data_IF_075099839565
#
_entry.id   IF_075099839565
#
_cell.length_a   1.000
_cell.length_b   1.000
_cell.length_c   1.000
_cell.angle_alpha   90.00
_cell.angle_beta   90.00
_cell.angle_gamma   90.00
#
_symmetry.space_group_name_H-M   'P 1'
#
loop_
_entity.id
_entity.type
_entity.pdbx_description
1 polymer ?
#
# COMPACT_ATOMS: atom_id res chain seq x y z
N UNK A 1 2.21 -7.32 0.80
CA UNK A 1 1.35 -8.30 1.88
C UNK A 1 0.16 -8.51 1.20
N UNK A 2 0.27 -9.65 0.55
CA UNK A 2 -1.22 -9.89 0.35
C UNK A 2 -2.09 -11.31 1.20
N UNK A 3 -3.57 -11.33 1.35
CA UNK A 3 -3.89 -12.16 1.85
C UNK A 3 -4.39 -13.15 0.86
N UNK A 4 -4.40 -14.50 0.51
CA UNK A 4 -5.40 -15.19 -0.24
C UNK A 4 -6.22 -14.67 -0.05
N UNK A 5 -6.95 -15.02 -1.18
CA UNK A 5 -8.76 -14.84 -1.37
C UNK A 5 -9.50 -15.60 -0.68
N UNK A 6 -9.10 -16.85 -0.46
CA UNK A 6 -9.74 -17.81 0.20
C UNK A 6 -9.34 -17.50 1.81
N UNK A 7 -8.65 -17.50 2.66
CA UNK A 7 -8.21 -16.32 3.35
C UNK A 7 -9.14 -14.92 3.90
N UNK A 8 -8.95 -14.58 2.94
CA UNK A 8 -9.54 -12.92 3.11
C UNK A 8 -10.84 -13.48 2.86
N UNK A 9 -11.96 -14.06 2.42
CA UNK A 9 -13.20 -15.09 2.29
C UNK A 9 -13.59 -15.02 3.89
N UNK A 10 -13.04 -16.18 4.44
CA UNK A 10 -13.19 -16.63 5.81
C UNK A 10 -12.47 -15.43 6.86
N UNK A 11 -11.76 -14.12 6.53
CA UNK A 11 -12.15 -12.82 7.53
C UNK A 11 -13.13 -12.02 7.27
N UNK A 12 -13.69 -11.88 6.05
CA UNK A 12 -14.94 -11.29 6.02
C UNK A 12 -16.36 -12.15 6.46
N UNK A 13 -15.91 -13.28 6.59
CA UNK A 13 -16.82 -14.06 6.70
C UNK A 13 -17.32 -13.94 8.62
N UNK A 14 -16.19 -13.90 9.10
CA UNK A 14 -16.15 -13.44 10.70
C UNK A 14 -16.44 -12.19 10.89
N UNK A 15 -16.02 -10.98 10.02
CA UNK A 15 -15.96 -9.64 10.29
C UNK A 15 -17.72 -9.47 10.10
N UNK A 16 -18.22 -9.99 9.22
CA UNK A 16 -19.87 -9.89 9.42
C UNK A 16 -20.47 -10.22 10.10
N UNK A 17 -20.18 -11.24 10.86
CA UNK A 17 -20.96 -11.65 12.26
C UNK A 17 -20.15 -11.07 13.56
N UNK A 18 -19.36 -10.59 13.51
CA UNK A 18 -18.61 -10.10 14.84
C UNK A 18 -18.20 -9.08 14.96
N UNK A 19 -18.26 -7.90 13.81
CA UNK A 19 -18.10 -6.64 13.60
C UNK A 19 -19.17 -5.57 12.91
N UNK A 20 -18.84 -4.32 13.76
CA UNK A 20 -19.67 -2.98 12.68
C UNK A 20 -18.90 -3.31 11.94
N UNK A 21 -18.67 -3.58 10.64
CA UNK A 21 -17.76 -3.14 9.49
C UNK A 21 -18.61 -1.83 9.17
N UNK A 22 -18.21 -1.02 8.90
CA UNK A 22 -18.45 0.44 7.96
C UNK A 22 -17.70 1.02 7.04
N UNK A 23 -18.23 2.44 5.78
CA UNK A 23 -17.34 3.10 5.54
C UNK A 23 -16.03 3.52 6.11
N UNK A 24 -15.06 3.92 5.72
CA UNK A 24 -14.05 5.00 6.33
C UNK A 24 -14.41 6.21 6.80
N UNK A 25 -15.10 6.54 6.55
CA UNK A 25 -15.54 8.26 6.30
C UNK A 25 -16.57 8.22 7.12
N UNK A 26 -17.74 6.99 7.85
CA UNK A 26 -18.59 6.88 8.94
C UNK A 26 -17.64 6.67 10.39
N UNK A 27 -16.81 5.87 10.31
CA UNK A 27 -16.12 5.15 11.05
C UNK A 27 -15.47 6.47 11.75
N UNK A 28 -15.00 7.90 11.17
CA UNK A 28 -14.30 9.22 11.22
C UNK A 28 -15.33 9.83 11.79
N UNK A 29 -16.73 10.06 10.83
CA UNK A 29 -17.81 10.81 11.78
C UNK A 29 -18.04 10.85 13.16
N UNK A 30 -17.99 8.87 13.06
CA UNK A 30 -18.29 7.97 14.54
C UNK A 30 -17.46 8.56 15.51
N UNK A 31 -16.38 8.68 15.30
CA UNK A 31 -14.93 9.36 16.30
C UNK A 31 -15.37 10.67 16.89
N UNK A 32 -15.52 11.85 15.59
CA UNK A 32 -15.53 12.93 15.85
C UNK A 32 -17.43 13.64 16.84
N UNK A 33 -17.68 12.92 16.51
CA UNK A 33 -19.71 12.73 17.59
C UNK A 33 -19.37 12.33 18.48
N UNK A 34 -18.30 11.23 18.84
CA UNK A 34 -17.94 10.26 19.69
C UNK A 34 -19.21 9.33 19.99
N UNK A 35 -19.53 8.66 18.92
CA UNK A 35 -20.89 7.58 18.92
C UNK A 35 -20.05 6.64 17.80
N UNK A 36 -18.79 5.62 17.99
CA UNK A 36 -18.55 5.07 17.36
C UNK A 36 -18.88 3.72 18.66
N UNK A 37 -19.53 2.87 17.48
CA UNK A 37 -19.60 1.65 18.14
C UNK A 37 -17.99 0.87 18.66
N UNK A 38 -17.96 -0.06 19.69
CA UNK A 38 -16.90 -0.06 20.33
C UNK A 38 -16.15 -1.78 19.34
N UNK A 39 -17.17 -2.11 18.67
CA UNK A 39 -16.35 -3.37 17.33
C UNK A 39 -16.68 -2.77 16.08
N UNK A 40 -16.77 -1.30 15.73
CA UNK A 40 -16.52 -0.89 14.84
C UNK A 40 -15.09 -1.03 14.24
N UNK A 41 -15.40 -1.35 12.78
CA UNK A 41 -13.74 -1.50 12.01
C UNK A 41 -14.19 -1.39 10.58
N UNK A 42 -13.14 -0.24 9.45
CA UNK A 42 -13.12 0.02 8.41
C UNK A 42 -12.26 -1.10 7.84
N UNK A 43 -12.43 -1.72 6.22
CA UNK A 43 -11.86 -2.36 5.87
C UNK A 43 -10.96 -1.00 4.47
N UNK A 44 -9.16 -1.71 4.53
CA UNK A 44 -8.44 -0.63 3.89
C UNK A 44 -7.65 -0.92 2.88
N UNK A 45 -7.21 -0.41 1.93
CA UNK A 45 -6.31 -1.23 0.72
C UNK A 45 -5.24 -0.24 0.28
N UNK A 46 -4.62 -0.68 0.12
CA UNK A 46 -3.29 0.73 -0.42
C UNK A 46 -3.01 0.03 -2.30
N UNK A 47 -2.71 1.31 -2.48
CA UNK A 47 -1.72 0.84 -4.20
C UNK A 47 -2.44 0.63 -5.27
N UNK A 48 -3.67 0.23 -5.40
CA UNK A 48 -4.43 -0.02 -6.02
C UNK A 48 -4.08 -1.15 -6.80
N UNK A 49 -3.70 -2.18 -6.91
CA UNK A 49 -3.33 -3.52 -7.87
C UNK A 49 -4.80 -3.79 -8.24
N UNK A 50 -4.54 -4.39 -9.47
CA UNK A 50 -5.69 -5.29 -9.95
C UNK A 50 -6.37 -5.99 -9.21
N UNK A 51 -5.68 -6.76 -8.93
CA UNK A 51 -6.50 -8.20 -7.90
C UNK A 51 -7.39 -7.61 -6.88
N UNK A 52 -7.67 -6.01 -6.14
CA UNK A 52 -8.56 -5.05 -5.43
C UNK A 52 -9.60 -5.66 -6.50
N UNK A 53 -10.21 -5.50 -7.67
CA UNK A 53 -10.88 -5.74 -8.28
C UNK A 53 -11.68 -7.15 -8.59
N UNK A 54 -10.11 -7.71 -9.12
CA UNK A 54 -10.55 -9.42 -9.44
C UNK A 54 -11.11 -10.19 -8.27
N UNK A 55 -9.93 -10.11 -7.13
CA UNK A 55 -10.22 -11.20 -5.85
C UNK A 55 -10.67 -10.26 -4.93
N UNK A 56 -10.67 -9.08 -4.51
CA UNK A 56 -11.27 -8.31 -3.50
C UNK A 56 -12.50 -8.13 -3.20
N UNK A 57 -12.86 -7.62 -4.33
CA UNK A 57 -14.39 -6.85 -4.69
C UNK A 57 -15.22 -7.95 -4.55
N UNK A 58 -15.55 -8.94 -5.46
CA UNK A 58 -16.19 -10.38 -5.60
C UNK A 58 -16.82 -10.54 -3.99
N UNK A 59 -15.91 -10.63 -3.47
CA UNK A 59 -16.15 -11.47 -2.08
C UNK A 59 -16.31 -10.00 -0.96
N UNK A 60 -15.68 -8.64 -1.15
CA UNK A 60 -17.03 -7.59 -0.53
C UNK A 60 -18.09 -7.61 -1.11
N UNK A 61 -18.48 -7.55 -1.89
CA UNK A 61 -19.95 -8.05 -2.37
C UNK A 61 -20.48 -8.98 -1.94
N UNK A 62 -20.02 -10.39 -1.47
CA UNK A 62 -20.70 -11.20 -1.16
C UNK A 62 -21.20 -11.09 0.21
N UNK A 63 -20.06 -10.47 0.93
CA UNK A 63 -20.31 -10.35 2.22
C UNK A 63 -21.06 -8.93 2.55
N UNK A 64 -21.36 -7.93 1.57
CA UNK A 64 -21.83 -6.67 1.30
C UNK A 64 -21.22 -6.08 2.78
N UNK A 65 -19.71 -5.75 2.55
CA UNK A 65 -18.94 -5.49 3.43
C UNK A 65 -18.00 -4.36 2.92
N UNK A 66 -18.37 -3.14 2.86
CA UNK A 66 -17.72 -1.54 2.57
C UNK A 66 -15.91 -1.78 2.73
N UNK A 67 -15.56 -0.76 1.83
CA UNK A 67 -14.34 -0.87 2.11
C UNK A 67 -13.32 0.63 1.70
N UNK A 68 -11.96 0.86 1.93
CA UNK A 68 -11.85 2.13 1.21
C UNK A 68 -10.33 1.42 0.30
N UNK A 69 -10.15 1.71 -0.57
CA UNK A 69 -8.97 1.76 -1.30
C UNK A 69 -7.53 3.26 -1.45
N UNK A 70 -6.71 3.54 -1.12
CA UNK A 70 -5.92 4.64 -1.18
C UNK A 70 -5.34 4.27 -2.50
N UNK A 71 -5.55 5.50 -3.40
CA UNK A 71 -4.34 5.27 -4.82
C UNK A 71 -3.61 5.99 -5.30
N UNK A 72 -2.14 5.57 -5.32
CA UNK A 72 -1.17 6.24 -6.04
C UNK A 72 -1.69 6.55 -7.25
N UNK A 73 -1.84 7.99 -7.64
CA UNK A 73 -2.49 8.49 -9.18
C UNK A 73 -1.63 8.38 -10.52
N UNK A 74 -0.40 8.43 -9.86
CA UNK A 74 0.42 8.42 -10.77
C UNK A 74 0.99 7.15 -12.27
N UNK A 75 0.17 6.08 -10.75
CA UNK A 75 0.36 4.52 -11.31
C UNK A 75 -0.83 4.24 -12.13
N UNK A 76 -1.52 4.97 -12.12
CA UNK A 76 -3.03 4.32 -13.12
C UNK A 76 -2.95 4.44 -14.43
N UNK A 77 -3.28 2.91 -14.49
CA UNK A 77 -2.94 2.89 -15.78
C UNK A 77 -1.60 2.50 -16.18
N UNK A 78 -0.73 2.26 -15.69
CA UNK A 78 0.62 1.85 -15.88
C UNK A 78 0.84 0.47 -16.09
N UNK A 79 1.32 0.39 -17.47
CA UNK A 79 1.93 -1.43 -18.18
C UNK A 79 2.99 -1.72 -17.16
N UNK A 80 3.52 -1.12 -16.35
CA UNK A 80 4.78 -1.43 -15.46
C UNK A 80 4.00 -1.57 -14.13
N UNK A 81 4.92 -2.67 -13.28
CA UNK A 81 4.05 -2.88 -12.01
C UNK A 81 5.09 -1.57 -11.17
N UNK A 82 4.85 -1.57 -10.11
CA UNK A 82 5.56 -1.16 -9.07
C UNK A 82 6.76 -1.58 -9.12
N UNK A 83 7.77 -0.19 -8.80
CA UNK A 83 9.25 -0.02 -8.41
C UNK A 83 9.87 -1.39 -7.45
N UNK A 84 8.98 -1.42 -6.72
CA UNK A 84 9.45 -2.64 -5.01
C UNK A 84 9.46 -3.88 -5.90
N UNK A 85 7.87 -4.36 -6.53
CA UNK A 85 7.56 -5.29 -7.42
C UNK A 85 8.55 -5.55 -8.47
N UNK A 86 9.14 -4.49 -9.44
CA UNK A 86 10.05 -5.03 -9.90
C UNK A 86 11.42 -5.17 -9.39
N UNK A 87 11.88 -4.80 -8.03
CA UNK A 87 12.67 -4.81 -7.91
C UNK A 87 12.94 -6.25 -6.80
N UNK A 88 11.74 -7.07 -6.48
CA UNK A 88 11.69 -8.24 -6.09
C UNK A 88 11.69 -9.03 -7.20
N UNK A 89 10.96 -9.39 -8.49
CA UNK A 89 11.52 -9.68 -9.28
C UNK A 89 12.74 -9.94 -9.76
N UNK A 90 13.38 -8.55 -9.81
CA UNK A 90 15.18 -8.85 -10.27
C UNK A 90 15.76 -10.09 -9.25
N UNK A 91 15.47 -9.15 -7.87
CA UNK A 91 16.46 -10.21 -6.98
C UNK A 91 16.13 -10.96 -6.60
N UNK A 92 14.66 -11.52 -6.28
CA UNK A 92 13.67 -12.75 -5.17
C UNK A 92 13.51 -13.82 -6.35
N UNK A 93 12.95 -13.35 -7.43
CA UNK A 93 12.25 -14.17 -7.89
C UNK A 93 12.83 -15.11 -9.27
N UNK A 94 13.54 -14.15 -10.16
CA UNK A 94 14.64 -13.79 -10.85
C UNK A 94 15.51 -15.46 -10.93
N UNK A 95 15.78 -16.11 -11.45
CA UNK A 95 16.90 -17.47 -11.38
C UNK A 95 18.36 -17.01 -12.42
N UNK A 96 18.47 -15.38 -12.56
CA UNK A 96 19.77 -15.10 -13.10
C UNK A 96 20.62 -14.87 -12.50
N UNK A 97 21.46 -15.75 -12.25
CA UNK A 97 23.03 -15.04 -12.21
C UNK A 97 23.40 -13.73 -12.24
N UNK A 98 23.92 -13.30 -11.03
CA UNK A 98 24.04 -11.43 -11.11
C UNK A 98 25.49 -11.65 -10.40
N UNK A 99 26.50 -10.46 -11.20
CA UNK A 99 27.69 -10.03 -10.75
C UNK A 99 28.16 -8.74 -11.36
N UNK A 100 27.59 -7.74 -10.53
CA UNK A 100 28.01 -6.65 -10.93
C UNK A 100 27.66 -5.44 -10.00
N UNK A 101 27.82 -4.33 -10.09
CA UNK A 101 28.24 -3.01 -9.40
C UNK A 101 27.37 -1.99 -9.90
N UNK A 102 26.17 -1.55 -8.86
CA UNK A 102 25.64 -0.82 -9.22
C UNK A 102 25.89 0.90 -8.29
N UNK A 103 25.60 1.90 -8.87
CA UNK A 103 25.65 3.14 -8.04
C UNK A 103 24.73 3.63 -7.93
N UNK A 104 24.09 3.85 -6.71
CA UNK A 104 23.09 4.92 -6.38
C UNK A 104 23.06 6.15 -5.84
N UNK A 105 23.08 7.13 -6.46
CA UNK A 105 23.93 8.62 -5.91
C UNK A 105 25.23 8.62 -5.49
N UNK A 106 25.35 8.27 -4.16
CA UNK A 106 26.88 8.13 -3.90
C UNK A 106 27.33 7.13 -3.03
N UNK A 107 26.31 5.91 -3.25
CA UNK A 107 26.60 4.59 -2.37
C UNK A 107 26.69 3.93 -3.50
N UNK A 108 27.42 2.88 -3.25
CA UNK A 108 27.72 1.43 -4.18
C UNK A 108 27.13 0.47 -3.84
N UNK A 109 26.17 -0.62 -4.83
CA UNK A 109 25.85 -1.33 -4.63
C UNK A 109 26.53 -2.52 -5.47
N UNK A 110 27.34 -3.92 -4.73
CA UNK A 110 27.38 -4.88 -5.08
C UNK A 110 26.41 -5.75 -4.84
N UNK A 111 25.97 -5.91 -6.37
CA UNK A 111 25.11 -6.99 -6.37
C UNK A 111 25.72 -8.53 -6.74
N UNK A 112 25.12 -9.22 -6.31
CA UNK A 112 26.03 -10.40 -6.40
C UNK A 112 25.40 -11.85 -5.95
N UNK A 113 25.09 -12.60 -6.87
CA UNK A 113 24.43 -13.80 -5.84
C UNK A 113 24.66 -14.90 -7.00
N UNK A 114 24.54 -16.03 -6.83
CA UNK A 114 24.37 -17.17 -7.52
C UNK A 114 22.90 -17.62 -8.14
N UNK A 115 22.73 -18.61 -8.88
CA UNK A 115 21.22 -19.37 -8.73
C UNK A 115 21.03 -19.38 -7.73
N UNK A 116 19.32 -19.28 -7.61
CA UNK A 116 18.90 -19.52 -6.20
C UNK A 116 18.91 -21.23 -5.79
N UNK A 117 20.27 -21.28 -4.85
CA UNK A 117 19.86 -22.65 -3.59
C UNK A 117 18.46 -23.25 -3.77
N UNK A 118 17.63 -22.11 -3.61
CA UNK A 118 16.16 -22.13 -3.16
C UNK A 118 14.99 -21.26 -3.26
N UNK A 119 14.80 -21.42 -4.75
CA UNK A 119 14.14 -20.12 -5.51
C UNK A 119 12.51 -20.12 -4.08
N UNK A 120 12.19 -21.37 -3.24
CA UNK A 120 10.85 -21.57 -2.59
C UNK A 120 11.20 -20.39 -1.41
N UNK A 121 12.58 -20.39 -0.70
CA UNK A 121 12.89 -20.12 0.17
C UNK A 121 12.94 -18.30 0.07
N UNK A 122 13.18 -17.71 -0.66
CA UNK A 122 13.27 -16.33 -1.40
C UNK A 122 12.03 -15.94 -1.79
N UNK A 123 11.21 -16.34 -2.48
CA UNK A 123 9.69 -16.72 -2.84
C UNK A 123 8.83 -15.87 -1.66
N UNK A 124 9.13 -16.99 -0.61
CA UNK A 124 8.47 -17.06 0.55
C UNK A 124 8.39 -16.22 1.68
N UNK A 125 9.51 -15.49 1.43
CA UNK A 125 10.09 -14.51 2.23
C UNK A 125 9.27 -13.25 2.30
N UNK A 126 9.18 -12.36 3.63
CA UNK A 126 8.90 -11.41 3.68
C UNK A 126 9.62 -10.47 4.12
N UNK A 127 9.62 -9.06 3.81
CA UNK A 127 10.31 -8.07 3.74
C UNK A 127 10.76 -7.95 5.13
N UNK A 128 9.59 -8.07 5.90
CA UNK A 128 8.83 -7.88 7.24
C UNK A 128 10.01 -8.87 8.56
N UNK A 129 10.52 -9.59 7.46
CA UNK A 129 11.49 -10.97 8.50
C UNK A 129 13.18 -10.27 7.74
N UNK A 130 14.33 -10.99 8.94
CA UNK A 130 15.52 -10.76 9.17
C UNK A 130 15.78 -11.16 7.22
N UNK A 131 16.70 -10.26 6.26
CA UNK A 131 17.05 -10.65 5.54
C UNK A 131 18.38 -11.61 5.86
N UNK A 132 17.92 -13.05 4.98
CA UNK A 132 19.34 -14.24 5.31
C UNK A 132 20.00 -14.81 4.31
N UNK A 133 19.69 -14.59 2.89
CA UNK A 133 20.30 -14.55 1.60
C UNK A 133 20.51 -13.64 1.05
N UNK A 134 21.61 -13.40 0.36
CA UNK A 134 22.39 -12.29 -0.72
C UNK A 134 21.13 -11.69 -1.20
N UNK A 135 20.29 -12.12 -2.23
CA UNK A 135 19.27 -11.54 -2.67
C UNK A 135 18.29 -10.95 -1.81
N UNK A 136 18.00 -11.61 -0.67
CA UNK A 136 17.21 -10.33 0.00
C UNK A 136 17.85 -9.59 0.62
N UNK A 137 19.20 -9.83 0.87
CA UNK A 137 19.89 -8.30 1.13
C UNK A 137 19.84 -7.77 0.43
N UNK A 138 20.05 -7.85 -0.74
CA UNK A 138 20.70 -6.99 -2.06
C UNK A 138 19.04 -6.31 -2.30
N UNK A 139 17.78 -6.64 -2.07
CA UNK A 139 16.21 -6.67 -1.90
C UNK A 139 16.67 -5.15 -1.15
N UNK A 140 16.36 -5.82 0.02
CA UNK A 140 16.21 -4.78 1.50
C UNK A 140 17.17 -3.36 1.69
N UNK A 141 18.08 -3.26 0.59
CA UNK A 141 19.33 -2.32 0.66
C UNK A 141 18.87 -1.56 -0.54
N UNK A 142 18.59 -2.23 -1.59
CA UNK A 142 17.67 -1.42 -2.67
C UNK A 142 16.89 -0.62 -2.96
N UNK A 143 16.08 -1.38 -1.74
CA UNK A 143 14.20 -1.15 -1.45
C UNK A 143 14.55 0.57 -0.93
N UNK A 144 15.90 0.12 0.33
CA UNK A 144 15.78 1.23 1.44
C UNK A 144 15.90 2.70 1.09
N UNK A 145 17.28 2.33 -0.26
CA UNK A 145 17.59 3.39 -1.18
C UNK A 145 16.80 3.90 -1.96
N UNK A 146 16.21 3.03 -2.62
CA UNK A 146 15.16 3.28 -3.48
C UNK A 146 13.78 4.59 -2.76
N UNK A 147 13.60 4.35 -1.98
CA UNK A 147 12.17 4.50 -1.08
C UNK A 147 12.22 6.15 -1.10
N UNK A 148 13.62 6.55 -0.51
CA UNK A 148 13.96 7.58 -0.10
C UNK A 148 14.42 8.73 -1.11
N UNK A 149 14.33 8.34 -2.84
CA UNK A 149 14.73 9.25 -3.78
C UNK A 149 13.56 9.64 -4.31
N UNK A 150 13.87 11.19 -4.97
CA UNK A 150 12.74 11.55 -5.44
C UNK A 150 12.35 10.93 -6.98
N UNK A 151 11.00 10.89 -7.16
CA UNK A 151 10.87 9.94 -8.41
C UNK A 151 11.70 10.45 -9.33
N UNK A 152 12.05 11.40 -10.19
CA UNK A 152 12.94 11.53 -10.88
C UNK A 152 14.77 10.54 -10.87
N UNK A 153 14.85 10.67 -9.45
CA UNK A 153 16.34 10.14 -9.08
C UNK A 153 16.10 8.67 -9.38
N UNK A 154 14.49 8.23 -8.64
CA UNK A 154 14.61 6.47 -8.77
C UNK A 154 14.31 6.28 -9.97
N UNK A 155 13.78 7.00 -10.77
CA UNK A 155 13.48 6.14 -12.52
C UNK A 155 14.59 6.14 -13.10
N UNK A 156 15.67 7.05 -12.89
CA UNK A 156 17.14 7.04 -13.74
C UNK A 156 17.52 5.35 -13.02
N UNK A 157 17.43 5.20 -11.65
CA UNK A 157 18.52 4.25 -10.90
C UNK A 157 17.65 2.20 -12.04
N UNK A 158 16.25 2.85 -11.30
CA UNK A 158 15.66 1.72 -12.44
C UNK A 158 15.74 1.65 -13.50
N UNK A 159 15.66 2.15 -14.50
CA UNK A 159 15.88 2.57 -15.89
C UNK A 159 17.55 1.66 -16.21
N UNK A 160 18.22 1.96 -15.37
CA UNK A 160 19.70 1.04 -15.32
C UNK A 160 19.32 0.20 -15.17
N UNK A 161 18.89 -0.25 -14.12
CA UNK A 161 18.84 -1.76 -13.59
C UNK A 161 17.66 -2.64 -14.67
N UNK A 162 16.91 -2.28 -15.35
CA UNK A 162 16.09 -2.95 -16.33
C UNK A 162 16.45 -3.46 -17.39
N UNK A 163 17.51 -2.50 -17.83
CA UNK A 163 18.78 -3.03 -18.80
C UNK A 163 19.46 -3.88 -18.70
N UNK A 164 19.65 -4.33 -17.14
CA UNK A 164 20.33 -5.81 -17.10
C UNK A 164 19.62 -7.18 -16.56
N UNK A 165 18.29 -6.56 -15.88
CA UNK A 165 17.26 -7.46 -15.01
C UNK A 165 16.08 -7.91 -16.48
N UNK A 166 15.81 -8.95 -16.42
CA UNK A 166 14.51 -9.35 -16.80
C UNK A 166 13.38 -10.15 -16.08
N UNK A 167 12.34 -9.44 -15.99
CA UNK A 167 11.45 -9.78 -14.90
C UNK A 167 10.23 -10.03 -15.89
N UNK A 168 9.31 -10.90 -15.06
CA UNK A 168 7.87 -10.87 -15.94
C UNK A 168 7.24 -11.08 -14.50
N UNK A 169 6.34 -9.77 -14.66
CA UNK A 169 5.65 -9.50 -13.45
C UNK A 169 4.58 -9.79 -13.79
N UNK A 170 3.37 -10.37 -12.90
CA UNK A 170 1.97 -11.22 -12.95
C UNK A 170 1.42 -10.42 -13.19
N UNK A 171 0.12 -10.32 -14.24
CA UNK A 171 -1.03 -9.33 -14.49
C UNK A 171 -1.60 -8.76 -13.37
N UNK A 172 -1.76 -9.60 -12.25
CA UNK A 172 -2.44 -9.08 -11.39
C UNK A 172 -1.87 -8.38 -10.47
N UNK A 173 -0.66 -8.10 -10.05
CA UNK A 173 0.13 -7.32 -9.77
C UNK A 173 0.70 -6.00 -10.50
N UNK A 174 -0.14 -5.46 -11.40
CA UNK A 174 -0.01 -4.57 -11.88
C UNK A 174 -1.46 -3.05 -11.28
N UNK A 175 -0.94 -2.35 -11.58
CA UNK A 175 -1.97 -0.87 -11.35
C UNK A 175 -3.06 -0.94 -11.95
N UNK A 176 -4.38 -0.69 -11.49
CA UNK A 176 -5.22 -0.65 -11.86
C UNK A 176 -5.60 0.55 -13.22
N UNK A 177 -6.16 0.50 -14.02
CA UNK A 177 -6.14 1.37 -15.05
C UNK A 177 -7.47 2.15 -14.68
N UNK A 178 -7.75 3.68 -15.35
CA UNK A 178 -8.99 4.18 -15.23
C UNK A 178 -10.48 3.74 -15.07
N UNK A 179 -10.60 2.33 -16.31
CA UNK A 179 -11.78 1.75 -16.12
C UNK A 179 -12.04 0.70 -15.20
N UNK A 180 -10.95 0.29 -15.12
CA UNK A 180 -11.06 -0.80 -14.13
C UNK A 180 -10.78 -0.02 -12.49
N UNK A 181 -10.76 1.44 -11.88
CA UNK A 181 -11.20 2.25 -11.32
C UNK A 181 -12.65 2.34 -11.25
N UNK A 182 -13.15 2.53 -12.49
CA UNK A 182 -14.60 3.09 -12.44
C UNK A 182 -15.22 2.00 -12.43
N UNK A 183 -15.26 0.56 -12.94
CA UNK A 183 -15.83 -0.92 -12.24
C UNK A 183 -15.59 -0.92 -10.87
N UNK A 184 -14.36 -0.92 -10.02
CA UNK A 184 -14.17 -0.65 -8.76
C UNK A 184 -15.15 -0.01 -7.92
N UNK A 185 -15.55 0.66 -8.14
CA UNK A 185 -16.50 1.86 -7.79
C UNK A 185 -18.03 2.25 -7.86
N UNK A 186 -18.16 1.40 -8.91
CA UNK A 186 -19.51 1.87 -9.81
C UNK A 186 -21.11 1.74 -8.90
N UNK A 187 -20.81 0.69 -7.62
CA UNK A 187 -21.48 -0.13 -7.00
C UNK A 187 -22.01 1.15 -5.32
N UNK A 188 -20.67 1.81 -5.40
CA UNK A 188 -20.35 2.35 -4.13
C UNK A 188 -20.28 1.71 -2.70
N UNK A 189 -19.87 0.17 -3.07
CA UNK A 189 -19.46 -0.53 -2.04
C UNK A 189 -17.68 -0.09 -1.24
N UNK A 190 -17.10 0.11 -2.58
CA UNK A 190 -15.92 0.73 -2.48
C UNK A 190 -15.55 2.02 -2.82
N UNK A 191 -15.05 2.89 -1.92
CA UNK A 191 -14.66 4.21 -2.01
C UNK A 191 -13.10 4.74 -2.11
N UNK A 192 -12.96 5.37 -2.72
CA UNK A 192 -10.88 5.95 -3.21
C UNK A 192 -10.66 7.14 -1.71
N UNK A 193 -9.86 6.69 -1.21
CA UNK A 193 -8.98 7.77 -0.95
C UNK A 193 -6.99 8.29 -1.61
N UNK A 194 -6.76 8.93 -1.56
CA UNK A 194 -5.69 9.73 -2.02
C UNK A 194 -4.01 8.92 -1.07
N UNK A 195 -3.18 8.54 -2.36
CA UNK A 195 -2.28 7.82 -1.64
C UNK A 195 -0.94 8.46 -2.34
N UNK A 196 -1.02 9.82 -2.26
CA UNK A 196 0.40 10.25 -2.96
C UNK A 196 -0.03 10.60 -4.90
N UNK A 197 0.89 11.16 -5.35
CA UNK A 197 1.16 10.95 -7.10
C UNK A 197 1.84 9.83 -7.30
N UNK A 198 2.99 9.70 -6.73
CA UNK A 198 4.49 8.57 -7.06
C UNK A 198 4.96 7.67 -6.04
N UNK A 199 3.70 7.81 -4.46
CA UNK A 199 4.18 6.86 -3.66
C UNK A 199 5.33 7.22 -3.19
N UNK A 200 5.66 8.76 -2.88
CA UNK A 200 7.48 8.89 -2.30
C UNK A 200 7.43 8.81 -0.54
N UNK A 201 8.35 8.49 0.07
CA UNK A 201 8.76 8.95 1.58
C UNK A 201 8.52 10.40 1.40
N UNK A 202 7.37 10.65 2.15
CA UNK A 202 7.14 12.40 2.26
C UNK A 202 7.31 13.19 2.84
N UNK A 203 8.21 12.49 3.89
CA UNK A 203 9.49 13.15 5.10
C UNK A 203 10.53 13.86 4.04
N UNK A 204 11.22 12.74 3.39
CA UNK A 204 12.34 12.61 2.44
C UNK A 204 11.93 13.94 1.18
N UNK A 205 11.02 14.49 1.14
CA UNK A 205 10.50 15.44 -0.20
C UNK A 205 10.87 16.91 0.82
N UNK A 206 10.95 17.70 -0.12
CA UNK A 206 11.11 19.00 0.18
C UNK A 206 9.52 19.55 0.76
N UNK A 207 8.62 20.80 1.43
CA UNK A 207 7.76 21.02 1.86
C UNK A 207 7.02 21.16 0.49
N UNK A 208 6.74 21.83 -0.59
CA UNK A 208 6.49 22.30 -1.96
C UNK A 208 5.93 20.83 -2.80
N UNK A 209 6.88 19.78 -2.67
CA UNK A 209 7.09 18.66 -3.12
C UNK A 209 6.17 17.40 -2.41
N UNK A 210 6.00 17.66 -1.47
CA UNK A 210 5.33 16.60 -0.55
C UNK A 210 3.78 17.64 -0.89
N UNK A 211 3.22 18.96 -0.55
CA UNK A 211 2.46 19.64 -1.01
C UNK A 211 1.49 19.18 -2.56
N UNK A 212 2.21 19.18 -3.10
CA UNK A 212 2.09 18.95 -4.62
C UNK A 212 2.04 17.46 -4.99
N UNK A 213 2.63 16.62 -4.51
CA UNK A 213 2.29 15.09 -4.28
C UNK A 213 0.84 14.39 -3.58
N UNK A 214 0.40 15.32 -2.25
CA UNK A 214 -0.67 15.34 -1.64
C UNK A 214 -2.05 15.77 -2.41
N UNK A 215 -1.53 17.43 -2.84
CA UNK A 215 -2.64 18.06 -3.41
C UNK A 215 -3.21 17.38 -4.86
N UNK A 216 -2.28 17.18 -5.62
CA UNK A 216 -2.40 16.71 -7.20
C UNK A 216 -2.99 15.27 -7.44
N UNK A 217 -2.67 14.55 -5.71
CA UNK A 217 -3.62 12.82 -5.81
C UNK A 217 -4.74 12.84 -5.28
N UNK A 218 -5.02 14.13 -4.18
CA UNK A 218 -6.57 14.01 -4.03
C UNK A 218 -7.61 14.83 -5.27
N UNK A 219 -6.63 15.30 -6.56
CA UNK A 219 -7.94 16.11 -7.37
C UNK A 219 -7.59 14.83 -8.32
N UNK A 220 -6.89 14.38 -8.71
CA UNK A 220 -6.91 13.20 -9.50
C UNK A 220 -7.47 12.04 -8.80
N UNK A 221 -7.77 11.10 -8.23
CA UNK A 221 -8.37 10.66 -7.64
C UNK A 221 -9.90 11.38 -7.82
N UNK A 222 -10.23 12.48 -7.27
CA UNK A 222 -11.48 12.92 -7.65
C UNK A 222 -11.86 13.07 -9.10
N UNK A 223 -11.23 13.97 -9.92
CA UNK A 223 -11.22 13.41 -11.15
C UNK A 223 -11.69 12.06 -11.66
N UNK A 224 -10.93 10.75 -11.17
CA UNK A 224 -10.89 9.57 -11.32
C UNK A 224 -11.99 9.20 -11.37
N UNK A 225 -13.03 9.34 -9.85
CA UNK A 225 -14.10 8.60 -9.58
C UNK A 225 -15.57 9.48 -9.76
N UNK A 226 -15.14 10.76 -9.77
CA UNK A 226 -16.02 12.21 -9.99
C UNK A 226 -16.98 12.21 -8.62
N UNK A 227 -16.28 11.52 -7.38
CA UNK A 227 -16.38 12.26 -5.94
C UNK A 227 -15.95 12.57 -5.36
N UNK A 228 -15.96 13.15 -3.96
CA UNK A 228 -14.75 13.95 -3.11
C UNK A 228 -14.22 12.88 -2.59
N UNK A 229 -12.95 13.08 -2.84
CA UNK A 229 -12.10 12.44 -1.37
C UNK A 229 -12.05 12.94 -0.15
N UNK A 230 -12.28 12.27 0.87
CA UNK A 230 -12.15 12.83 2.15
C UNK A 230 -10.99 12.23 2.57
N UNK A 231 -10.28 11.13 2.36
CA UNK A 231 -9.61 9.99 3.34
C UNK A 231 -8.01 9.93 2.47
N UNK A 232 -6.98 9.97 3.26
CA UNK A 232 -5.83 9.73 2.71
C UNK A 232 -5.10 8.63 3.91
N UNK A 233 -4.05 7.64 2.96
CA UNK A 233 -2.91 7.11 3.57
C UNK A 233 -1.60 7.37 3.47
N UNK A 234 -0.93 7.90 4.28
CA UNK A 234 0.63 7.93 4.15
C UNK A 234 1.00 6.86 3.56
N UNK A 235 1.83 7.07 2.27
CA UNK A 235 3.09 6.18 1.66
C UNK A 235 4.14 5.48 2.90
N UNK A 236 3.93 4.25 3.23
CA UNK A 236 5.43 3.32 3.90
C UNK A 236 4.70 3.88 5.47
N UNK A 237 3.94 4.64 5.86
CA UNK A 237 3.46 5.04 7.17
C UNK A 237 4.17 6.61 7.37
N UNK A 238 5.09 6.80 6.24
CA UNK A 238 6.30 7.72 6.49
C UNK A 238 5.20 9.38 6.65
N UNK A 239 5.20 9.94 8.06
CA UNK A 239 5.09 11.52 8.25
C UNK A 239 5.92 11.95 9.60
N UNK A 240 5.68 13.28 9.99
CA UNK A 240 5.85 14.02 10.51
C UNK A 240 5.09 14.95 10.90
N UNK A 241 5.59 15.78 11.94
CA UNK A 241 4.06 17.22 12.07
C UNK A 241 4.15 17.68 10.89
N UNK A 242 5.48 18.39 9.70
CA UNK A 242 4.97 18.83 8.82
C UNK A 242 3.86 18.55 7.43
N UNK A 243 4.66 16.77 7.31
CA UNK A 243 3.74 16.34 6.49
C UNK A 243 2.41 16.32 7.10
N UNK A 244 1.92 15.87 8.42
CA UNK A 244 0.60 15.91 8.37
C UNK A 244 -0.05 17.40 8.23
N UNK A 245 0.90 18.45 9.03
CA UNK A 245 0.01 19.57 8.78
C UNK A 245 -0.47 20.00 7.00
N UNK A 246 0.09 19.76 6.54
CA UNK A 246 -0.21 19.75 4.93
C UNK A 246 -1.56 18.86 4.46
N UNK A 247 -1.43 17.43 4.88
CA UNK A 247 -2.66 17.02 4.93
C UNK A 247 -3.95 17.37 5.85
N UNK A 248 -3.74 17.77 7.16
CA UNK A 248 -4.81 18.40 7.63
C UNK A 248 -5.63 19.66 6.78
N UNK A 249 -4.49 20.18 6.02
CA UNK A 249 -4.86 21.72 5.23
C UNK A 249 -5.46 21.27 3.94
N UNK A 250 -5.01 19.67 3.50
CA UNK A 250 -5.56 19.52 2.22
C UNK A 250 -7.38 19.33 2.08
N UNK A 251 -8.12 19.60 3.12
CA UNK A 251 -9.52 19.71 2.61
C UNK A 251 -10.19 18.08 3.03
N UNK A 252 -9.14 17.35 3.41
CA UNK A 252 -9.31 15.85 4.24
C UNK A 252 -9.85 16.05 5.15
N UNK A 253 -10.56 14.58 5.75
CA UNK A 253 -11.65 14.45 6.80
C UNK A 253 -10.28 13.76 7.75
N UNK A 254 -9.40 12.88 7.34
CA UNK A 254 -9.00 11.74 7.80
C UNK A 254 -7.53 10.93 7.23
N UNK A 255 -6.80 10.75 7.69
CA UNK A 255 -5.62 10.18 7.39
C UNK A 255 -5.03 8.39 8.23
N UNK A 256 -4.63 7.78 7.76
CA UNK A 256 -4.33 6.58 8.11
C UNK A 256 -2.79 6.87 7.83
N UNK A 257 -2.56 6.39 9.12
CA UNK A 257 -1.03 5.64 8.97
C UNK A 257 -0.57 4.01 9.25
N UNK A 258 0.64 3.67 9.29
CA UNK A 258 0.96 1.94 9.24
C UNK A 258 1.59 2.32 10.89
N UNK A 259 0.81 2.39 11.90
CA UNK A 259 0.88 2.44 13.46
C UNK A 259 -0.17 1.23 13.57
N UNK A 260 0.75 0.10 14.24
CA UNK A 260 -0.57 -1.19 14.14
C UNK A 260 -0.95 -1.06 15.64
N UNK A 261 -2.08 -0.24 15.75
CA UNK A 261 -2.59 0.28 16.96
C UNK A 261 -4.28 -0.36 16.99
N UNK A 262 -4.86 -0.20 17.68
CA UNK A 262 -6.54 -0.18 18.05
C UNK A 262 -6.91 1.63 18.31
N UNK A 263 -7.83 1.92 17.85
CA UNK A 263 -8.46 3.12 17.93
C UNK A 263 -8.42 3.50 19.40
N UNK A 264 -7.88 4.71 19.57
CA UNK A 264 -8.22 5.50 21.08
C UNK A 264 -9.60 6.30 20.88
N UNK A 265 -10.97 5.65 21.41
CA UNK A 265 -12.25 6.54 20.95
C UNK A 265 -11.95 7.84 21.91
N UNK A 266 -11.31 8.15 22.70
CA UNK A 266 -10.96 9.69 23.65
C UNK A 266 -9.95 10.22 23.12
N UNK A 267 -9.51 10.28 22.43
CA UNK A 267 -8.33 10.77 21.89
C UNK A 267 -7.49 10.81 20.75
N UNK A 268 -8.54 10.04 19.54
CA UNK A 268 -7.43 9.47 18.55
C UNK A 268 -7.28 11.41 17.60
N UNK A 269 -5.83 10.78 16.91
CA UNK A 269 -5.44 11.61 15.95
C UNK A 269 -6.21 11.39 14.72
N UNK A 270 -7.17 11.93 14.38
CA UNK A 270 -7.91 12.09 12.78
C UNK A 270 -6.94 11.96 12.22
N UNK A 271 -5.66 12.54 11.91
CA UNK A 271 -5.13 12.79 10.72
C UNK A 271 -3.31 11.83 11.09
N UNK A 272 -3.65 10.46 11.88
CA UNK A 272 -2.66 9.58 12.01
C UNK A 272 -3.85 8.17 12.67
N UNK A 273 -4.25 7.72 11.97
CA UNK A 273 -5.84 6.95 12.12
C UNK A 273 -4.20 5.60 12.24
N UNK A 274 -4.69 4.64 13.31
CA UNK A 274 -3.82 3.24 13.35
C UNK A 274 -4.48 2.33 12.38
N UNK A 275 -4.05 1.63 12.17
CA UNK A 275 -4.24 0.28 11.02
C UNK A 275 -3.66 -1.25 11.44
N UNK A 276 -4.56 -1.94 11.60
CA UNK A 276 -3.98 -3.54 11.85
C UNK A 276 -3.66 -3.72 10.38
N UNK A 277 -2.32 -4.29 10.60
CA UNK A 277 -2.07 -4.74 8.81
C UNK A 277 -2.38 -6.24 9.22
N UNK A 278 -2.91 -7.14 8.58
CA UNK A 278 -4.33 -8.03 8.43
C UNK A 278 -2.60 -9.10 7.75
N UNK A 279 -2.18 -9.96 8.30
CA UNK A 279 -0.87 -11.05 7.58
C UNK A 279 -1.84 -12.07 7.08
N UNK A 280 -1.45 -12.85 6.00
CA UNK A 280 -1.81 -14.15 5.30
C UNK A 280 -1.65 -15.06 6.38
N UNK A 281 -2.40 -15.30 7.32
CA UNK A 281 -2.26 -16.18 8.75
C UNK A 281 -3.77 -16.70 8.49
N UNK A 282 -3.86 -17.83 9.65
CA UNK A 282 -5.22 -18.47 9.91
C UNK A 282 -5.62 -17.63 11.21
N UNK A 283 -7.51 -17.88 11.17
CA UNK A 283 -8.13 -17.44 12.13
C UNK A 283 -7.84 -17.12 13.25
N UNK A 284 -7.34 -17.75 14.19
CA UNK A 284 -7.24 -17.55 15.22
C UNK A 284 -6.35 -16.00 15.56
N UNK A 285 -4.96 -16.11 14.73
CA UNK A 285 -4.35 -15.09 14.53
C UNK A 285 -5.33 -13.76 14.25
N UNK A 286 -5.77 -13.81 13.38
CA UNK A 286 -6.66 -13.01 12.72
C UNK A 286 -7.89 -12.31 14.27
N UNK A 287 -8.14 -13.46 14.47
CA UNK A 287 -9.18 -13.07 15.46
C UNK A 287 -8.41 -12.21 16.89
N UNK A 288 -7.46 -13.00 16.78
CA UNK A 288 -6.54 -12.11 18.61
C UNK A 288 -6.21 -10.89 18.16
N UNK A 289 -5.59 -10.04 16.67
CA UNK A 289 -5.53 -9.38 16.16
C UNK A 289 -6.67 -8.44 16.59
N UNK A 290 -7.99 -8.70 16.23
CA UNK A 290 -9.03 -7.28 16.76
C UNK A 290 -9.48 -7.87 18.48
N UNK A 291 -8.93 -8.57 19.10
CA UNK A 291 -9.69 -8.47 20.34
C UNK A 291 -8.76 -7.85 21.30
N UNK A 292 -7.36 -8.00 21.08
CA UNK A 292 -6.11 -6.84 21.70
C UNK A 292 -6.29 -5.61 22.06
#
# INVERSE_FOLDING_TARGET
MAVSPEIFGQQLAYLRRHRTTMPLDRLVEGLRSRNLPCDAVAITFDDGYRDNLVNAKPLLMDYRLPATLFLPTGWVGSSVPFWWDELAEWTLLSRQKVSHTELVEDETFLLRWDEPESADADEAWRASSEPRTARQKAYISLWRKLRDLTQGERSRVLESLRGRFRGVCPPLSLPMNRSEIQELTQDGLITIGAHTVHHPALTCLSTEECRKEILDSVEQCRIATGVEVTSFAYPYGDMNERVREIVSRAGLSSACSTRGAHLNLDCEDLYGLPRLAVPNSDMAQFKAMLTS
#
